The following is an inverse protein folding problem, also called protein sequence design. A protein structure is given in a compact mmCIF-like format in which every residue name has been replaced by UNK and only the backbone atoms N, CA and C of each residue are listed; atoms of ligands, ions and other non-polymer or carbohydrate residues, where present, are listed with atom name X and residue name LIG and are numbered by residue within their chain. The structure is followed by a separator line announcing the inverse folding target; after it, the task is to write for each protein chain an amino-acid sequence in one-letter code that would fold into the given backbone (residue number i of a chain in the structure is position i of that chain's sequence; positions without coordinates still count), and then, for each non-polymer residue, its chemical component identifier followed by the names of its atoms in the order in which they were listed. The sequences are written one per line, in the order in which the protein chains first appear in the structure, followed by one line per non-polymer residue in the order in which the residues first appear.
data_IF_647209868833
#
_entry.id   IF_647209868833
#
_cell.length_a   1.000
_cell.length_b   1.000
_cell.length_c   1.000
_cell.angle_alpha   90.00
_cell.angle_beta   90.00
_cell.angle_gamma   90.00
#
_symmetry.space_group_name_H-M   'P 1'
#
loop_
_entity.id
_entity.type
_entity.pdbx_description
1 polymer ?
#
# COMPACT_ATOMS: atom_id res chain seq x y z
N UNK A 1 9.26 -15.15 23.50
CA UNK A 1 9.34 -13.33 22.75
C UNK A 1 10.29 -13.77 21.34
N UNK A 2 11.62 -14.75 21.28
CA UNK A 2 12.27 -15.07 19.85
C UNK A 2 11.56 -15.12 18.74
N UNK A 3 10.40 -15.89 19.00
CA UNK A 3 9.86 -16.19 17.75
C UNK A 3 9.12 -14.16 16.72
N UNK A 4 8.56 -13.75 17.57
CA UNK A 4 8.29 -12.25 17.49
C UNK A 4 9.25 -11.36 17.17
N UNK A 5 10.38 -11.60 17.62
CA UNK A 5 11.54 -10.97 16.94
C UNK A 5 12.43 -11.25 15.51
N UNK A 6 12.09 -12.80 15.86
CA UNK A 6 12.41 -13.49 13.96
C UNK A 6 11.55 -13.13 12.88
N UNK A 7 10.25 -13.10 13.40
CA UNK A 7 9.04 -12.49 12.37
C UNK A 7 9.13 -10.96 11.69
N UNK A 8 9.37 -10.09 13.01
CA UNK A 8 9.89 -8.83 12.67
C UNK A 8 10.84 -8.71 12.06
N UNK A 9 12.25 -9.43 11.84
CA UNK A 9 13.26 -8.71 11.75
C UNK A 9 12.89 -9.28 10.26
N UNK A 10 12.20 -10.68 9.41
CA UNK A 10 12.14 -10.97 8.69
C UNK A 10 11.68 -9.95 7.54
N UNK A 11 10.52 -9.14 8.18
CA UNK A 11 9.66 -7.94 7.28
C UNK A 11 10.80 -6.78 6.84
N UNK A 12 11.77 -6.78 7.73
CA UNK A 12 12.77 -5.54 7.71
C UNK A 12 14.07 -6.03 6.78
N UNK A 13 14.27 -7.24 6.67
CA UNK A 13 15.26 -8.22 6.17
C UNK A 13 15.01 -8.29 4.25
N UNK A 14 13.86 -8.28 4.25
CA UNK A 14 13.05 -8.08 2.65
C UNK A 14 13.01 -6.76 2.02
N UNK A 15 12.90 -5.86 2.96
CA UNK A 15 13.34 -4.39 2.31
C UNK A 15 14.80 -4.69 1.62
N UNK A 16 14.58 -4.42 -0.12
CA UNK A 16 15.93 -4.56 -0.33
C UNK A 16 16.62 -3.12 -0.04
N UNK A 17 18.07 -3.36 0.14
CA UNK A 17 18.88 -2.07 0.40
C UNK A 17 19.18 -0.86 -1.03
N UNK A 18 18.67 -1.36 -1.92
CA UNK A 18 18.59 -0.50 -3.21
C UNK A 18 16.86 0.44 -2.59
N UNK A 19 15.89 0.04 -2.10
CA UNK A 19 14.82 0.26 -1.62
C UNK A 19 14.92 1.31 -0.58
N UNK A 20 16.26 0.79 0.75
CA UNK A 20 15.89 1.55 1.82
C UNK A 20 17.01 3.14 1.51
N UNK A 21 17.93 2.83 0.56
CA UNK A 21 18.53 4.34 0.24
C UNK A 21 17.93 4.78 -0.81
N UNK A 22 17.19 4.49 -1.48
CA UNK A 22 16.11 5.73 -2.56
C UNK A 22 15.19 5.94 -1.55
N UNK A 23 14.58 5.53 -0.02
CA UNK A 23 13.71 6.12 0.86
C UNK A 23 14.79 7.05 1.84
N UNK A 24 16.25 7.16 1.99
CA UNK A 24 16.75 7.85 2.19
C UNK A 24 17.45 9.16 1.43
N UNK A 25 17.13 8.92 0.42
CA UNK A 25 17.38 10.01 -0.23
C UNK A 25 15.92 10.83 -0.55
N UNK A 26 15.49 10.02 -0.72
CA UNK A 26 13.78 11.07 -0.37
C UNK A 26 13.49 11.93 0.75
N UNK A 27 14.48 11.45 2.20
CA UNK A 27 14.51 12.13 3.04
C UNK A 27 15.53 13.56 3.26
N UNK A 28 16.50 12.89 2.50
CA UNK A 28 17.74 14.42 2.03
C UNK A 28 16.77 15.27 1.53
N UNK A 29 15.82 14.98 0.37
CA UNK A 29 15.55 16.12 -0.86
C UNK A 29 14.50 16.61 0.11
N UNK A 30 13.91 15.81 0.91
CA UNK A 30 12.82 16.59 2.28
C UNK A 30 13.58 17.72 2.64
N UNK A 31 14.76 17.22 2.77
CA UNK A 31 15.48 18.51 4.14
C UNK A 31 16.43 19.22 3.40
N UNK A 32 16.32 19.29 2.08
CA UNK A 32 16.66 20.44 1.00
C UNK A 32 15.48 21.42 1.11
N UNK A 33 14.29 20.66 0.60
CA UNK A 33 13.19 21.63 0.66
C UNK A 33 12.93 22.20 1.95
N UNK A 34 13.39 21.86 3.47
CA UNK A 34 12.92 22.81 4.41
C UNK A 34 14.25 23.47 4.35
N UNK A 35 15.16 23.83 4.11
CA UNK A 35 16.65 24.15 3.73
C UNK A 35 15.95 25.81 3.27
N UNK A 36 15.56 25.25 2.13
CA UNK A 36 14.55 26.47 1.18
C UNK A 36 13.59 27.10 1.71
N UNK A 37 12.97 26.47 2.19
CA UNK A 37 11.38 26.85 3.01
C UNK A 37 11.59 28.20 4.73
N UNK A 38 13.15 28.43 4.91
CA UNK A 38 13.58 29.64 5.65
C UNK A 38 14.31 28.85 7.11
N UNK A 39 13.97 27.56 7.23
CA UNK A 39 14.77 26.43 7.96
C UNK A 39 15.85 25.89 7.86
N UNK A 40 16.53 26.84 7.35
CA UNK A 40 17.94 26.39 7.08
C UNK A 40 18.76 25.49 7.54
N UNK A 41 18.53 26.09 9.17
CA UNK A 41 19.88 24.97 10.28
C UNK A 41 18.95 23.96 10.32
N UNK A 42 17.63 23.88 10.84
CA UNK A 42 16.83 22.14 10.87
C UNK A 42 17.56 21.26 9.58
N UNK A 43 17.39 22.27 8.17
CA UNK A 43 17.45 21.09 7.17
C UNK A 43 18.31 21.22 7.05
N UNK A 44 19.67 21.69 7.46
CA UNK A 44 20.95 21.38 6.99
C UNK A 44 21.85 20.36 8.04
N UNK A 45 21.07 20.14 9.69
CA UNK A 45 21.21 19.24 10.80
C UNK A 45 20.87 18.28 10.00
N UNK A 46 19.41 17.91 9.74
CA UNK A 46 18.54 16.98 8.97
C UNK A 46 19.06 16.27 8.00
N UNK A 47 19.28 16.84 7.03
CA UNK A 47 20.30 16.37 5.39
C UNK A 47 21.22 15.72 5.91
N UNK A 48 22.41 16.29 6.91
CA UNK A 48 23.94 15.70 7.38
C UNK A 48 23.38 14.46 7.98
N UNK A 49 22.77 14.73 8.70
CA UNK A 49 22.49 13.28 9.64
C UNK A 49 21.88 12.08 9.00
N UNK A 50 21.14 12.36 7.48
CA UNK A 50 20.36 11.72 6.32
C UNK A 50 21.37 10.75 5.40
N UNK A 51 22.39 12.05 5.47
CA UNK A 51 23.59 11.62 4.25
C UNK A 51 24.29 10.66 4.92
N UNK A 52 24.91 11.10 6.37
CA UNK A 52 25.54 10.19 7.11
C UNK A 52 25.02 8.54 7.00
N UNK A 53 23.56 8.28 7.92
CA UNK A 53 22.78 7.54 7.34
C UNK A 53 22.49 6.40 5.92
N UNK A 54 23.34 7.44 5.05
CA UNK A 54 23.78 6.33 4.16
C UNK A 54 24.60 5.17 3.83
N UNK A 55 25.30 5.16 4.55
CA UNK A 55 26.21 4.50 5.07
C UNK A 55 26.22 3.36 6.06
N UNK A 56 25.02 3.66 6.76
CA UNK A 56 24.78 3.03 7.92
C UNK A 56 22.89 2.16 7.72
N UNK A 57 23.05 1.63 6.72
CA UNK A 57 21.71 0.80 6.33
C UNK A 57 20.58 0.46 7.76
N UNK A 58 21.09 0.20 8.38
CA UNK A 58 20.25 -0.36 9.96
C UNK A 58 19.73 0.75 10.57
N UNK A 59 20.18 2.25 10.01
CA UNK A 59 19.21 3.43 11.45
C UNK A 59 18.38 3.61 10.18
N UNK A 60 18.62 3.99 8.64
CA UNK A 60 17.56 4.17 7.65
C UNK A 60 17.03 3.25 7.83
N UNK A 61 16.83 1.76 7.85
CA UNK A 61 15.53 0.91 8.18
C UNK A 61 14.91 1.13 9.17
N UNK A 62 15.24 1.16 10.75
CA UNK A 62 14.49 1.59 11.24
C UNK A 62 13.89 3.30 11.46
N UNK A 63 14.39 4.11 10.63
CA UNK A 63 13.71 5.17 10.37
C UNK A 63 12.41 4.86 9.32
N UNK A 64 12.85 4.46 8.58
CA UNK A 64 11.70 3.43 7.37
C UNK A 64 10.34 2.82 8.27
N UNK A 65 10.79 1.93 9.26
CA UNK A 65 9.99 1.05 9.99
C UNK A 65 8.86 2.42 10.74
N UNK A 66 9.62 3.33 11.26
CA UNK A 66 8.85 4.18 12.07
C UNK A 66 8.02 4.87 11.14
N UNK A 67 8.43 5.37 10.11
CA UNK A 67 7.62 6.78 9.25
C UNK A 67 6.38 5.64 8.37
N UNK A 68 6.86 4.40 8.15
CA UNK A 68 5.76 3.33 7.79
C UNK A 68 4.90 2.99 8.81
N UNK A 69 5.10 2.78 10.22
CA UNK A 69 4.23 2.54 10.82
C UNK A 69 2.83 4.16 11.00
N UNK A 70 3.27 5.13 10.92
CA UNK A 70 2.60 6.15 11.08
C UNK A 70 1.76 6.43 9.52
N UNK A 71 2.49 6.14 8.50
CA UNK A 71 1.81 6.20 7.08
C UNK A 71 0.46 5.08 6.92
N UNK A 72 1.31 4.12 7.91
CA UNK A 72 0.27 2.68 7.59
C UNK A 72 -1.04 3.11 7.28
N UNK A 73 -1.56 3.37 8.69
CA UNK A 73 -3.12 3.66 8.85
C UNK A 73 -3.51 4.54 8.04
N UNK A 74 -3.25 5.96 7.62
CA UNK A 74 -3.44 6.88 6.35
C UNK A 74 -3.57 6.14 5.01
N UNK A 75 -2.23 5.45 4.64
CA UNK A 75 -2.72 4.61 3.41
C UNK A 75 -3.55 3.55 2.96
N UNK A 76 -3.84 3.08 4.55
CA UNK A 76 -5.33 2.12 4.35
C UNK A 76 -6.48 2.80 4.06
N UNK A 77 -6.60 3.31 4.96
CA UNK A 77 -7.96 4.66 4.37
C UNK A 77 -7.99 4.91 3.36
N UNK A 78 -6.83 5.95 3.03
CA UNK A 78 -6.61 6.48 1.70
C UNK A 78 -6.71 5.19 0.25
N UNK A 79 -6.15 3.81 0.44
CA UNK A 79 -6.23 2.94 -0.54
C UNK A 79 -7.83 2.69 -0.16
N UNK A 80 -8.23 2.20 0.99
CA UNK A 80 -9.84 1.81 0.85
C UNK A 80 -10.74 3.09 0.22
N UNK A 81 -10.65 4.49 0.33
CA UNK A 81 -11.53 4.85 -0.48
C UNK A 81 -11.03 4.95 -2.15
N UNK A 82 -9.82 5.09 -2.21
CA UNK A 82 -9.43 4.93 -3.97
C UNK A 82 -9.77 4.16 -4.43
N UNK A 83 -9.95 2.57 -3.84
CA UNK A 83 -10.62 1.42 -4.36
C UNK A 83 -12.46 1.75 -4.70
N UNK A 84 -12.75 1.94 -3.55
CA UNK A 84 -14.35 2.43 -3.16
C UNK A 84 -14.68 3.46 -4.80
N UNK A 85 -13.51 4.71 -4.90
CA UNK A 85 -13.47 5.57 -6.05
C UNK A 85 -13.66 4.83 -7.12
N UNK A 86 -13.02 4.21 -7.73
CA UNK A 86 -12.53 2.80 -8.69
C UNK A 86 -13.45 1.87 -8.99
N UNK A 87 -14.33 0.86 -7.77
CA UNK A 87 -15.30 0.61 -8.37
C UNK A 87 -16.25 1.06 -8.49
N UNK A 88 -16.77 2.29 -7.50
CA UNK A 88 -18.40 3.00 -8.14
C UNK A 88 -17.48 3.61 -9.51
N UNK A 89 -17.07 4.53 -9.91
CA UNK A 89 -16.62 5.34 -10.84
C UNK A 89 -16.00 4.45 -12.54
N UNK A 90 -15.46 3.16 -11.84
CA UNK A 90 -15.19 2.83 -13.35
C UNK A 90 -16.07 0.89 -13.48
N UNK A 91 -16.24 0.42 -12.54
CA UNK A 91 -16.31 -0.60 -12.23
C UNK A 91 -18.12 -1.18 -12.34
N UNK A 92 -18.81 0.02 -11.44
CA UNK A 92 -20.25 -0.24 -11.33
C UNK A 92 -20.53 0.70 -12.78
N UNK A 93 -20.57 1.39 -13.48
CA UNK A 93 -20.88 1.90 -15.30
C UNK A 93 -20.41 0.98 -15.85
N UNK A 94 -19.35 -0.02 -16.00
CA UNK A 94 -19.08 -0.91 -16.59
C UNK A 94 -19.95 -1.88 -16.31
N UNK A 95 -19.96 -2.52 -15.27
CA UNK A 95 -21.11 -3.38 -15.18
C UNK A 95 -22.89 -2.98 -15.19
N UNK A 96 -22.94 -2.32 -14.97
CA UNK A 96 -24.50 -1.53 -15.57
C UNK A 96 -24.64 -1.32 -17.18
N UNK A 97 -23.62 -1.13 -17.97
CA UNK A 97 -23.76 -0.85 -19.25
C UNK A 97 -23.23 -2.54 -19.97
N UNK A 98 -22.41 -3.39 -19.44
CA UNK A 98 -22.67 -4.63 -19.66
C UNK A 98 -23.40 -5.49 -18.66
N UNK A 99 -24.62 -5.60 -18.67
CA UNK A 99 -25.67 -5.44 -18.50
C UNK A 99 -26.13 -6.73 -19.50
N UNK A 100 -25.54 -7.91 -20.07
CA UNK A 100 -25.75 -8.73 -20.75
C UNK A 100 -27.20 -9.37 -20.56
N UNK A 101 -28.33 -8.67 -20.74
CA UNK A 101 -29.27 -9.65 -20.83
C UNK A 101 -29.04 -11.13 -20.35
N UNK A 102 -28.99 -11.65 -19.72
CA UNK A 102 -28.46 -12.99 -19.13
C UNK A 102 -29.91 -13.74 -19.42
N UNK A 103 -30.45 -14.50 -20.66
CA UNK A 103 -31.60 -14.80 -20.75
C UNK A 103 -32.02 -16.01 -19.60
N UNK A 104 -30.85 -16.39 -18.90
CA UNK A 104 -31.62 -17.32 -17.51
C UNK A 104 -30.98 -17.07 -16.34
N UNK A 105 -31.73 -16.20 -15.42
CA UNK A 105 -31.46 -15.77 -14.11
C UNK A 105 -31.15 -17.25 -12.94
N UNK A 106 -30.29 -16.87 -12.01
CA UNK A 106 -30.39 -18.31 -11.18
C UNK A 106 -31.81 -18.59 -10.52
N UNK A 107 -32.59 -18.39 -11.07
CA UNK A 107 -34.32 -18.39 -10.58
C UNK A 107 -34.66 -19.51 -11.60
N UNK A 108 -34.31 -19.81 -12.99
CA UNK A 108 -34.49 -20.75 -14.41
C UNK A 108 -33.50 -21.98 -13.70
N UNK A 109 -32.32 -21.98 -13.41
CA UNK A 109 -31.69 -23.35 -12.74
C UNK A 109 -32.12 -24.23 -12.24
N UNK A 110 -33.08 -23.31 -10.99
CA UNK A 110 -33.94 -24.44 -9.96
C UNK A 110 -35.45 -24.89 -10.46
N UNK A 111 -35.54 -24.17 -11.81
CA UNK A 111 -36.78 -25.33 -12.64
C UNK A 111 -36.19 -26.75 -13.48
N UNK A 112 -35.49 -26.40 -13.90
CA UNK A 112 -34.74 -27.53 -14.58
C UNK A 112 -33.83 -28.78 -13.42
N UNK A 113 -34.12 -28.05 -12.36
CA UNK A 113 -34.19 -29.39 -11.08
C UNK A 113 -35.09 -30.15 -10.76
N UNK A 114 -36.31 -29.81 -11.01
CA UNK A 114 -37.48 -30.49 -10.84
C UNK A 114 -37.12 -31.89 -10.88
N UNK A 115 -37.59 -32.86 -10.21
CA UNK A 115 -37.92 -34.23 -10.10
C UNK A 115 -38.10 -35.10 -11.51
N UNK A 116 -39.69 -34.19 -12.12
CA UNK A 116 -39.69 -34.64 -12.89
C UNK A 116 -39.72 -34.86 -14.52
N UNK A 117 -38.13 -34.12 -14.49
CA UNK A 117 -37.60 -34.02 -15.80
C UNK A 117 -36.21 -34.93 -15.78
N UNK A 118 -36.30 -35.75 -14.07
CA UNK A 118 -34.74 -36.50 -14.12
C UNK A 118 -35.25 -38.02 -14.56
N UNK A 119 -36.74 -37.93 -15.00
CA UNK A 119 -37.02 -39.71 -15.42
C UNK A 119 -37.40 -39.71 -16.76
N UNK A 120 -36.87 -39.03 -17.56
CA UNK A 120 -37.11 -39.15 -19.07
C UNK A 120 -35.65 -40.07 -19.95
#
# INVERSE_FOLDING_TARGET
MQWIDKKYQHFYQILSARGVRIFGWLLVVLAALFMWKGSFWAGAIFGGVEILAQAYLPSLRFQYALISLLTYPIGRVVGFVALVIVYVLVITPIGLLRSRKFPHGWVDSSSDILPEKMFE
#
